data_IF_754109684189
#
_entry.id   IF_754109684189
#
_cell.length_a   1.000
_cell.length_b   1.000
_cell.length_c   1.000
_cell.angle_alpha   90.00
_cell.angle_beta   90.00
_cell.angle_gamma   90.00
#
_symmetry.space_group_name_H-M   'P 1'
#
loop_
_entity.id
_entity.type
_entity.pdbx_description
1 polymer ?
#
# COMPACT_ATOMS: atom_id res chain seq x y z
N UNK A 1 3.77 -8.49 20.21
CA UNK A 1 3.07 -7.72 19.80
C UNK A 1 3.39 -6.38 19.30
N UNK A 2 2.97 -5.44 18.57
CA UNK A 2 3.51 -4.36 18.50
C UNK A 2 2.20 -3.47 19.14
N UNK A 3 1.05 -4.02 19.45
CA UNK A 3 -0.40 -3.24 19.76
C UNK A 3 -0.12 -3.40 21.49
N UNK A 4 1.14 -4.58 22.12
CA UNK A 4 0.60 -4.47 23.22
C UNK A 4 1.89 -3.64 24.07
N UNK A 5 2.79 -2.67 23.41
CA UNK A 5 3.87 -1.82 23.87
C UNK A 5 3.53 -0.78 23.22
N UNK A 6 2.12 -0.35 22.11
CA UNK A 6 1.73 0.74 21.73
C UNK A 6 0.84 2.00 22.86
N UNK A 7 0.43 0.68 23.79
CA UNK A 7 0.27 1.65 25.26
C UNK A 7 0.62 2.05 25.95
N UNK A 8 1.94 0.95 26.54
CA UNK A 8 2.75 1.38 27.13
C UNK A 8 3.95 2.46 27.12
N UNK A 9 3.77 2.24 25.48
CA UNK A 9 5.10 3.16 24.96
C UNK A 9 3.97 4.72 25.24
N UNK A 10 2.87 5.04 25.17
CA UNK A 10 2.21 5.91 25.18
C UNK A 10 2.45 6.15 26.35
N UNK A 11 2.50 5.83 27.03
CA UNK A 11 2.92 6.15 28.89
C UNK A 11 3.95 6.63 29.10
N UNK A 12 5.00 6.51 28.42
CA UNK A 12 6.12 7.27 28.90
C UNK A 12 6.90 7.88 27.65
N UNK A 13 6.56 8.03 26.75
CA UNK A 13 6.80 9.55 25.37
C UNK A 13 5.80 10.35 25.80
N UNK A 14 6.38 11.34 26.46
CA UNK A 14 5.71 13.03 26.78
C UNK A 14 5.04 13.26 25.18
N UNK A 15 4.62 14.37 24.88
CA UNK A 15 4.04 14.69 23.67
C UNK A 15 4.99 15.03 22.80
N UNK A 16 5.68 15.61 23.44
CA UNK A 16 7.12 16.78 22.43
C UNK A 16 8.02 15.60 21.70
N UNK A 17 8.40 15.60 20.20
CA UNK A 17 9.78 14.73 20.06
C UNK A 17 9.08 13.13 20.34
N UNK A 18 8.34 12.63 20.25
CA UNK A 18 8.26 11.01 20.00
C UNK A 18 8.72 10.59 19.47
N UNK A 19 8.91 10.70 17.88
CA UNK A 19 9.79 9.92 17.05
C UNK A 19 11.13 9.59 17.30
N UNK A 20 11.82 10.83 17.96
CA UNK A 20 12.93 10.76 18.46
C UNK A 20 13.48 9.89 19.60
N UNK A 21 12.23 10.41 20.39
CA UNK A 21 11.90 9.40 21.69
C UNK A 21 11.92 7.66 21.71
N UNK A 22 11.23 7.43 20.64
CA UNK A 22 10.82 5.79 20.18
C UNK A 22 12.09 5.18 19.66
N UNK A 23 12.79 5.81 18.70
CA UNK A 23 13.99 5.39 17.79
C UNK A 23 15.03 5.59 19.25
N UNK A 24 15.13 6.40 20.26
CA UNK A 24 16.40 5.95 21.42
C UNK A 24 16.08 4.74 22.28
N UNK A 25 14.70 4.84 22.41
CA UNK A 25 14.29 3.99 23.35
C UNK A 25 14.17 2.28 22.36
N UNK A 26 14.21 2.13 21.77
CA UNK A 26 14.08 0.72 20.86
C UNK A 26 15.64 0.59 20.70
N UNK A 27 16.48 1.36 20.54
CA UNK A 27 18.18 1.68 20.42
C UNK A 27 18.43 1.14 21.56
N UNK A 28 18.41 1.77 22.65
CA UNK A 28 18.19 1.03 23.88
C UNK A 28 18.19 -0.70 24.23
N UNK A 29 16.46 -0.34 24.17
CA UNK A 29 16.35 -1.97 24.50
C UNK A 29 16.97 -2.90 23.70
N UNK A 30 16.92 -2.79 22.50
CA UNK A 30 17.83 -3.60 21.51
C UNK A 30 18.98 -3.76 21.89
N UNK A 31 19.59 -3.26 21.65
CA UNK A 31 21.52 -3.15 22.30
C UNK A 31 21.43 -4.11 23.39
N UNK A 32 20.18 -3.72 24.35
CA UNK A 32 20.45 -4.20 26.00
C UNK A 32 20.09 -5.53 25.62
N UNK A 33 19.15 -5.90 24.78
CA UNK A 33 18.69 -7.67 24.74
C UNK A 33 19.57 -8.00 23.76
N UNK A 34 20.37 -7.64 22.74
CA UNK A 34 21.44 -8.20 22.27
C UNK A 34 23.24 -8.33 22.95
N UNK A 35 23.22 -7.19 23.63
CA UNK A 35 24.40 -7.40 24.48
C UNK A 35 24.60 -8.52 25.42
N UNK A 36 22.96 -9.00 25.71
CA UNK A 36 22.50 -10.04 26.29
C UNK A 36 22.72 -11.65 25.69
N UNK A 37 22.21 -11.44 24.47
CA UNK A 37 21.73 -13.07 23.85
C UNK A 37 22.21 -13.18 22.80
N UNK A 38 22.64 -11.77 22.25
CA UNK A 38 23.71 -12.14 21.20
C UNK A 38 25.44 -12.63 20.70
N UNK A 39 25.58 -13.69 20.71
CA UNK A 39 26.99 -14.10 20.58
C UNK A 39 27.46 -14.62 19.22
N UNK A 40 29.07 -14.06 19.21
CA UNK A 40 29.71 -14.83 17.79
C UNK A 40 29.79 -16.07 17.40
N UNK A 41 29.38 -16.80 18.51
CA UNK A 41 29.69 -18.16 17.99
C UNK A 41 28.25 -18.91 17.02
N UNK A 42 27.27 -18.31 17.46
CA UNK A 42 25.66 -18.44 16.90
C UNK A 42 25.48 -17.52 15.33
N UNK A 43 23.91 -17.63 14.84
CA UNK A 43 23.64 -16.54 13.98
C UNK A 43 22.88 -15.81 14.85
N UNK A 44 23.21 -14.36 14.32
CA UNK A 44 22.35 -13.47 15.39
C UNK A 44 21.28 -12.31 14.25
N UNK A 45 20.14 -13.05 14.40
CA UNK A 45 18.98 -12.20 13.37
C UNK A 45 17.76 -11.45 14.10
N UNK A 46 17.16 -10.53 13.53
CA UNK A 46 16.21 -9.86 13.90
C UNK A 46 15.02 -10.10 13.26
N UNK A 47 13.67 -10.52 13.84
CA UNK A 47 12.52 -10.75 12.99
C UNK A 47 11.19 -9.61 13.69
N UNK A 48 11.15 -8.67 12.26
CA UNK A 48 10.28 -7.78 13.75
C UNK A 48 8.82 -7.66 11.96
N UNK A 49 7.86 -6.34 12.64
CA UNK A 49 6.74 -5.89 12.05
C UNK A 49 6.66 -4.48 11.52
N UNK A 50 7.48 -3.69 11.19
CA UNK A 50 7.35 -2.37 11.53
C UNK A 50 7.67 -1.43 10.27
N UNK A 51 7.39 0.03 10.28
CA UNK A 51 7.94 0.84 9.33
C UNK A 51 9.30 1.21 9.24
N UNK A 52 10.17 0.57 9.04
CA UNK A 52 11.21 1.09 8.96
C UNK A 52 11.92 1.69 7.74
N UNK A 53 12.64 2.78 7.66
CA UNK A 53 13.67 3.69 6.99
C UNK A 53 15.34 3.56 7.06
N UNK A 54 16.24 3.80 5.89
CA UNK A 54 17.20 4.79 6.17
C UNK A 54 17.07 5.86 6.88
N UNK A 55 17.95 6.43 7.58
CA UNK A 55 17.80 8.00 7.70
C UNK A 55 18.43 8.65 6.96
N UNK A 56 17.69 9.60 6.27
CA UNK A 56 17.64 10.40 5.15
C UNK A 56 17.56 10.02 3.56
N UNK A 57 17.08 8.68 3.87
CA UNK A 57 16.06 8.34 2.39
C UNK A 57 14.91 8.39 2.64
N UNK A 58 14.35 8.56 1.28
CA UNK A 58 12.42 9.00 0.78
C UNK A 58 12.03 7.91 1.47
N UNK A 59 10.79 8.74 2.13
CA UNK A 59 9.76 7.45 2.75
C UNK A 59 9.15 6.75 1.45
N UNK A 60 9.61 5.13 2.05
CA UNK A 60 8.44 4.19 1.10
C UNK A 60 6.88 4.31 1.06
N UNK A 61 6.07 4.01 0.25
CA UNK A 61 4.83 3.50 -0.24
C UNK A 61 4.66 3.02 0.84
N UNK A 62 3.52 3.02 2.03
CA UNK A 62 2.34 2.16 2.64
C UNK A 62 1.37 1.70 1.40
N UNK A 63 1.43 0.20 1.61
CA UNK A 63 0.65 -0.34 0.63
C UNK A 63 -1.13 0.22 1.15
N UNK A 64 -1.80 0.23 0.11
CA UNK A 64 -3.42 0.67 0.08
C UNK A 64 -4.00 -0.86 0.84
N UNK A 65 -4.53 -0.36 1.69
CA UNK A 65 -5.43 -1.10 3.03
C UNK A 65 -4.96 -1.62 4.10
N UNK A 66 -3.11 -1.58 4.10
CA UNK A 66 -2.90 -1.67 5.19
C UNK A 66 -3.14 -0.71 5.83
N UNK A 67 -3.34 -0.86 7.54
CA UNK A 67 -3.39 0.25 8.58
C UNK A 67 -1.90 1.02 8.82
N UNK A 68 -1.56 1.78 9.15
CA UNK A 68 -0.30 2.86 8.89
C UNK A 68 0.06 2.12 10.26
N UNK A 69 1.46 1.37 10.68
CA UNK A 69 1.69 1.53 11.85
C UNK A 69 2.63 3.05 12.28
N UNK A 70 1.74 3.07 13.37
CA UNK A 70 1.95 4.13 13.88
C UNK A 70 1.92 3.42 15.57
N UNK A 71 3.50 4.32 16.21
CA UNK A 71 3.94 4.16 17.87
C UNK A 71 3.70 4.83 18.30
N UNK A 72 3.00 5.76 19.32
CA UNK A 72 2.67 6.72 20.14
C UNK A 72 2.82 8.21 18.85
N UNK A 73 1.88 8.11 17.85
CA UNK A 73 2.18 9.29 17.00
C UNK A 73 3.56 8.74 16.39
N UNK A 74 4.52 7.91 16.30
CA UNK A 74 5.56 7.65 15.57
C UNK A 74 5.44 7.03 14.49
N UNK A 75 5.45 7.14 13.45
CA UNK A 75 5.32 6.22 12.14
C UNK A 75 6.61 5.94 11.50
N UNK A 76 7.67 6.18 11.79
CA UNK A 76 8.90 6.00 11.16
C UNK A 76 9.92 5.44 12.61
N UNK A 77 10.61 4.49 12.38
CA UNK A 77 11.66 3.97 12.86
C UNK A 77 12.89 3.35 11.76
N UNK A 78 14.21 3.93 12.61
CA UNK A 78 15.46 4.34 11.54
C UNK A 78 16.41 3.08 12.00
N UNK A 79 17.00 2.57 10.96
CA UNK A 79 17.79 1.36 10.72
C UNK A 79 18.87 1.47 11.42
N UNK A 80 19.22 2.52 11.76
CA UNK A 80 20.37 3.18 12.92
C UNK A 80 19.99 2.69 14.14
N UNK A 81 18.44 1.87 14.71
CA UNK A 81 18.40 1.65 15.69
C UNK A 81 18.83 -0.20 16.55
N UNK A 82 19.14 -0.96 15.02
CA UNK A 82 19.23 -2.08 14.94
C UNK A 82 20.76 -2.27 15.47
N UNK A 83 20.92 -3.09 16.63
CA UNK A 83 22.33 -3.54 17.10
C UNK A 83 23.22 -4.05 15.77
N UNK A 84 24.86 -3.85 16.29
CA UNK A 84 25.61 -4.11 15.65
C UNK A 84 25.87 -5.38 15.40
N UNK A 85 25.00 -6.21 16.31
CA UNK A 85 25.61 -7.48 16.03
C UNK A 85 24.40 -8.55 15.42
N UNK A 86 23.51 -8.10 15.04
CA UNK A 86 22.44 -8.32 14.00
C UNK A 86 22.90 -8.58 12.75
N UNK A 87 23.02 -9.97 12.46
CA UNK A 87 23.31 -10.13 10.69
C UNK A 87 22.50 -10.05 9.59
N UNK A 88 21.35 -10.42 10.00
CA UNK A 88 19.71 -10.17 8.94
C UNK A 88 19.08 -9.60 9.82
N UNK A 89 18.13 -8.80 9.04
CA UNK A 89 16.65 -8.33 9.61
C UNK A 89 15.84 -8.17 9.23
N UNK A 90 15.02 -9.44 8.87
CA UNK A 90 13.78 -10.21 8.19
C UNK A 90 12.50 -8.34 8.73
N UNK A 91 12.01 -7.74 7.86
CA UNK A 91 10.53 -6.61 7.94
C UNK A 91 9.43 -7.47 7.28
N UNK A 92 8.27 -7.44 7.61
CA UNK A 92 7.25 -7.63 7.23
C UNK A 92 6.78 -6.13 7.23
N UNK A 93 5.57 -5.70 7.03
CA UNK A 93 4.41 -4.38 6.82
C UNK A 93 4.71 -3.82 5.28
N UNK A 94 5.50 -4.01 4.47
CA UNK A 94 6.28 -3.01 3.25
C UNK A 94 5.68 -4.66 2.03
N UNK A 95 4.51 -4.54 1.56
CA UNK A 95 4.40 -5.57 0.11
C UNK A 95 5.12 -5.84 -0.84
N UNK A 96 6.01 -4.78 -0.65
CA UNK A 96 7.03 -4.55 -2.35
C UNK A 96 8.47 -5.12 -1.43
N UNK A 97 9.34 -6.15 -2.20
CA UNK A 97 10.64 -6.54 -1.73
C UNK A 97 11.81 -5.05 -1.78
N UNK A 98 12.03 -4.99 -0.71
CA UNK A 98 13.08 -3.71 -1.03
C UNK A 98 14.00 -4.28 0.05
N UNK A 99 15.50 -3.85 -0.15
CA UNK A 99 16.79 -4.17 0.88
C UNK A 99 16.77 -2.40 1.35
N UNK A 100 16.35 -2.32 2.54
CA UNK A 100 17.06 -0.78 2.71
C UNK A 100 18.30 -0.62 3.41
N UNK A 101 19.20 -1.45 3.56
CA UNK A 101 20.30 -1.26 3.87
C UNK A 101 21.43 -1.91 2.80
N UNK A 102 22.62 -1.90 3.55
CA UNK A 102 23.87 -2.12 2.59
C UNK A 102 23.66 -3.98 2.73
N UNK A 103 24.24 -4.37 1.76
CA UNK A 103 24.53 -6.06 1.27
C UNK A 103 25.90 -6.41 2.87
N UNK A 104 26.31 -5.71 3.42
CA UNK A 104 27.21 -6.14 5.00
C UNK A 104 26.40 -6.24 5.36
N UNK A 105 24.87 -5.51 5.61
CA UNK A 105 23.90 -5.27 6.48
C UNK A 105 22.65 -5.66 5.78
N UNK A 106 22.04 -6.45 5.88
CA UNK A 106 20.83 -6.77 4.99
C UNK A 106 19.76 -6.45 5.84
N UNK A 107 19.05 -5.24 5.57
CA UNK A 107 17.24 -5.33 6.23
C UNK A 107 16.31 -5.64 4.52
N UNK A 108 15.60 -5.87 5.16
CA UNK A 108 14.59 -6.81 4.12
C UNK A 108 13.59 -6.50 4.28
N UNK A 109 12.73 -6.03 3.86
CA UNK A 109 11.33 -6.62 3.31
C UNK A 109 11.13 -7.48 2.02
N UNK A 110 10.42 -8.98 2.36
CA UNK A 110 10.60 -9.80 1.74
C UNK A 110 9.37 -9.71 0.98
N UNK A 111 8.54 -8.20 0.89
CA UNK A 111 7.35 -8.49 -0.16
C UNK A 111 6.60 -9.44 0.64
N UNK A 112 5.08 -9.36 0.24
CA UNK A 112 4.07 -10.16 0.42
C UNK A 112 3.97 -11.20 -0.50
N UNK A 113 3.23 -12.39 0.23
CA UNK A 113 3.32 -13.52 -0.92
C UNK A 113 2.58 -13.81 -1.77
N UNK A 114 1.32 -12.77 -2.08
CA UNK A 114 0.57 -12.27 -2.99
C UNK A 114 0.44 -10.56 -3.54
N UNK A 115 -0.28 -10.18 -4.48
CA UNK A 115 -0.89 -8.82 -4.12
C UNK A 115 -2.16 -8.43 -3.80
N UNK A 116 -2.12 -8.09 -2.61
CA UNK A 116 -3.58 -7.49 -1.73
C UNK A 116 -4.77 -6.46 -1.88
N UNK A 117 -4.01 -5.64 -2.83
CA UNK A 117 -4.87 -4.61 -3.35
C UNK A 117 -4.41 -4.41 -4.64
N UNK A 118 -5.21 -3.55 -5.64
CA UNK A 118 -4.98 -2.90 -7.07
C UNK A 118 -3.92 -2.28 -7.23
N UNK A 119 -4.04 -1.53 -5.86
CA UNK A 119 -2.22 -0.23 -6.09
C UNK A 119 -1.11 -1.42 -6.14
N UNK A 120 -0.97 -2.66 -5.87
CA UNK A 120 0.16 -3.93 -6.16
C UNK A 120 0.59 -4.34 -7.04
N UNK A 121 -0.86 -3.62 -8.43
CA UNK A 121 -1.21 -4.03 -9.23
C UNK A 121 -0.12 -4.37 -10.31
N UNK A 122 0.41 -5.09 -11.07
CA UNK A 122 2.17 -4.81 -11.85
C UNK A 122 3.29 -5.71 -10.96
N UNK A 123 3.39 -5.53 -9.63
CA UNK A 123 4.36 -5.85 -9.10
C UNK A 123 4.64 -7.34 -8.91
N UNK A 124 6.14 -7.41 -8.91
CA UNK A 124 6.63 -8.72 -8.88
C UNK A 124 6.73 -9.13 -7.32
N UNK A 125 6.07 -9.75 -6.80
CA UNK A 125 6.49 -10.56 -5.48
C UNK A 125 7.23 -12.01 -5.27
N UNK A 126 8.22 -11.59 -4.28
CA UNK A 126 9.23 -12.30 -3.98
C UNK A 126 9.18 -13.24 -2.30
N UNK A 127 10.23 -14.43 -2.36
CA UNK A 127 10.37 -14.61 -0.89
C UNK A 127 11.88 -14.84 -0.82
N UNK A 128 12.58 -14.51 0.27
CA UNK A 128 13.68 -14.04 0.23
C UNK A 128 14.51 -15.75 1.00
N UNK A 129 15.57 -16.25 0.39
CA UNK A 129 16.25 -17.18 1.05
C UNK A 129 17.69 -16.67 1.46
N UNK A 130 17.73 -16.49 2.65
CA UNK A 130 19.01 -16.13 4.03
C UNK A 130 19.19 -17.39 4.16
N UNK A 131 20.85 -17.28 3.84
CA UNK A 131 22.00 -17.97 4.37
C UNK A 131 23.03 -17.23 5.46
N UNK A 132 22.65 -17.79 6.38
CA UNK A 132 23.42 -17.45 7.89
C UNK A 132 24.90 -18.32 8.13
N UNK A 133 25.48 -17.81 8.21
CA UNK A 133 26.93 -18.58 9.24
C UNK A 133 27.22 -17.59 10.51
N UNK A 134 27.66 -18.23 11.73
CA UNK A 134 28.80 -17.07 12.60
C UNK A 134 30.03 -16.42 12.05
N UNK A 135 29.73 -15.18 12.32
CA UNK A 135 30.51 -14.20 12.00
C UNK A 135 30.76 -13.89 10.20
N UNK A 136 30.05 -14.35 9.54
CA UNK A 136 29.81 -14.19 8.15
C UNK A 136 28.62 -12.75 7.67
N UNK A 137 28.79 -12.39 6.67
CA UNK A 137 27.59 -11.82 6.03
C UNK A 137 26.60 -12.65 5.35
N UNK A 138 25.74 -12.19 6.01
CA UNK A 138 24.19 -13.15 5.66
C UNK A 138 23.95 -12.37 3.70
N UNK A 139 23.84 -14.13 3.19
CA UNK A 139 23.66 -14.22 1.70
C UNK A 139 22.05 -14.38 1.53
N UNK A 140 21.59 -13.25 0.62
CA UNK A 140 20.06 -12.97 0.64
C UNK A 140 19.91 -13.29 -0.98
N UNK A 141 19.38 -13.71 -1.37
CA UNK A 141 18.81 -14.34 -2.33
C UNK A 141 16.88 -14.42 -2.72
N UNK A 142 17.20 -13.48 -3.51
CA UNK A 142 14.84 -13.35 -3.98
C UNK A 142 15.10 -14.63 -5.02
N UNK A 143 13.68 -14.89 -4.60
CA UNK A 143 12.96 -15.92 -5.27
C UNK A 143 11.82 -15.17 -5.55
N UNK A 144 10.97 -15.50 -6.92
CA UNK A 144 10.34 -14.48 -7.57
C UNK A 144 8.93 -16.05 -7.50
N UNK A 145 8.31 -15.04 -6.93
CA UNK A 145 6.46 -16.11 -7.08
C UNK A 145 5.57 -15.68 -8.11
N UNK A 146 5.68 -17.09 -9.15
CA UNK A 146 5.06 -16.65 -10.19
C UNK A 146 3.21 -17.69 -10.24
N UNK A 147 2.90 -18.01 -8.95
CA UNK A 147 2.26 -18.75 -8.33
C UNK A 147 0.57 -17.86 -8.17
N UNK A 148 -0.57 -18.05 -8.70
CA UNK A 148 -1.43 -17.35 -8.42
C UNK A 148 -1.90 -16.25 -9.59
N UNK A 149 -3.27 -15.60 -9.09
CA UNK A 149 -3.88 -14.69 -10.27
C UNK A 149 -3.26 -13.78 -9.97
N UNK A 150 -2.79 -13.08 -11.20
CA UNK A 150 -1.97 -11.76 -11.21
C UNK A 150 -3.00 -10.51 -11.13
N UNK A 151 -2.87 -10.10 -10.48
CA UNK A 151 -3.99 -8.05 -11.05
C UNK A 151 -3.10 -6.98 -11.79
N UNK A 152 -4.45 -6.53 -12.34
CA UNK A 152 -3.96 -5.55 -13.74
C UNK A 152 -5.28 -4.74 -13.32
N UNK A 153 -4.47 -3.03 -13.49
CA UNK A 153 -5.28 -1.94 -14.10
C UNK A 153 -5.50 -2.03 -15.24
N UNK A 154 -6.61 -1.91 -15.65
CA UNK A 154 -6.44 -1.49 -17.17
C UNK A 154 -7.35 -0.42 -17.12
N UNK A 155 -7.48 0.40 -18.32
CA UNK A 155 -8.25 1.39 -19.00
C UNK A 155 -8.60 1.20 -20.19
N UNK A 156 -9.71 1.34 -20.83
CA UNK A 156 -9.87 1.26 -22.60
C UNK A 156 -10.87 2.32 -22.42
N UNK A 157 -10.69 2.94 -24.25
CA UNK A 157 -12.05 3.50 -24.66
C UNK A 157 -13.43 2.91 -25.19
N UNK A 158 -12.96 1.88 -25.46
CA UNK A 158 -14.22 0.70 -25.64
C UNK A 158 -14.28 -0.44 -25.71
N UNK A 159 -15.60 -1.23 -25.98
CA UNK A 159 -15.98 -2.27 -25.19
C UNK A 159 -14.82 -3.64 -26.05
N UNK A 160 -14.64 -3.36 -27.21
CA UNK A 160 -13.96 -4.48 -27.72
C UNK A 160 -12.60 -4.82 -27.73
N UNK A 161 -11.86 -3.77 -27.51
CA UNK A 161 -10.48 -4.01 -27.05
C UNK A 161 -10.48 -4.39 -25.86
N UNK A 162 -11.11 -3.93 -24.52
CA UNK A 162 -11.30 -4.42 -23.14
C UNK A 162 -12.01 -6.30 -23.35
N UNK A 163 -12.63 -6.64 -23.98
CA UNK A 163 -13.03 -7.99 -24.02
C UNK A 163 -12.24 -8.61 -24.93
N UNK A 164 -11.01 -8.31 -26.03
CA UNK A 164 -10.00 -8.73 -26.73
C UNK A 164 -8.85 -9.26 -25.45
N UNK A 165 -8.77 -7.87 -25.18
CA UNK A 165 -8.06 -7.99 -23.69
C UNK A 165 -7.75 -9.07 -22.60
N UNK A 166 -9.33 -9.26 -22.54
CA UNK A 166 -9.62 -10.14 -21.37
C UNK A 166 -9.79 -11.23 -21.41
N UNK A 167 -9.91 -11.84 -23.36
CA UNK A 167 -9.85 -13.26 -23.32
C UNK A 167 -8.24 -13.47 -23.39
N UNK A 168 -7.45 -12.58 -23.68
CA UNK A 168 -5.94 -12.95 -23.87
C UNK A 168 -5.39 -13.53 -22.66
N UNK A 169 -6.14 -12.59 -21.28
CA UNK A 169 -5.87 -12.85 -19.96
C UNK A 169 -6.60 -13.38 -19.02
N UNK A 170 -6.68 -14.76 -19.36
CA UNK A 170 -7.71 -15.65 -18.77
C UNK A 170 -7.53 -15.77 -17.16
N UNK A 171 -6.14 -15.64 -16.26
CA UNK A 171 -5.80 -15.76 -15.09
C UNK A 171 -5.93 -14.62 -14.27
N UNK A 172 -6.07 -13.37 -14.97
CA UNK A 172 -6.16 -12.00 -14.24
C UNK A 172 -7.11 -11.87 -12.95
N UNK A 173 -6.83 -11.14 -12.18
CA UNK A 173 -7.67 -10.03 -11.54
C UNK A 173 -7.84 -9.11 -11.81
N UNK A 174 -9.11 -8.36 -12.40
CA UNK A 174 -8.76 -6.81 -12.84
C UNK A 174 -9.34 -5.66 -12.14
N UNK A 175 -8.93 -4.75 -12.00
CA UNK A 175 -9.61 -3.49 -12.48
C UNK A 175 -9.97 -2.69 -13.52
N UNK A 176 -10.77 -2.85 -13.93
CA UNK A 176 -11.21 -2.44 -15.44
C UNK A 176 -11.85 -0.91 -15.55
N UNK A 177 -10.93 0.06 -16.08
CA UNK A 177 -11.33 1.29 -16.15
C UNK A 177 -11.97 1.76 -17.79
N UNK A 178 -13.45 1.79 -17.89
CA UNK A 178 -14.00 2.46 -18.86
C UNK A 178 -14.00 3.74 -19.37
N UNK A 179 -13.11 4.53 -19.99
CA UNK A 179 -12.80 5.99 -20.61
C UNK A 179 -13.86 6.09 -22.06
N UNK A 180 -15.34 6.49 -21.57
CA UNK A 180 -15.92 6.79 -22.77
C UNK A 180 -16.68 8.12 -23.07
N UNK A 181 -17.35 8.45 -24.44
CA UNK A 181 -17.64 9.48 -24.75
C UNK A 181 -18.97 9.34 -23.49
N UNK A 182 -19.84 8.07 -23.99
CA UNK A 182 -21.06 7.65 -22.92
C UNK A 182 -20.64 6.58 -22.04
N UNK A 183 -21.73 6.48 -21.29
CA UNK A 183 -22.17 5.16 -20.52
C UNK A 183 -22.21 4.02 -21.41
N UNK A 184 -21.52 2.88 -20.66
CA UNK A 184 -21.59 1.86 -20.94
C UNK A 184 -23.33 1.04 -21.34
N UNK A 185 -23.31 0.79 -22.73
CA UNK A 185 -24.88 0.03 -22.65
C UNK A 185 -24.91 -1.06 -21.93
N UNK A 186 -26.12 -1.86 -21.76
CA UNK A 186 -26.55 -2.95 -21.47
C UNK A 186 -25.70 -4.11 -21.24
N UNK A 187 -25.60 -4.03 -23.15
CA UNK A 187 -25.22 -5.02 -23.60
C UNK A 187 -23.64 -5.02 -23.72
N UNK A 188 -22.94 -4.10 -23.91
CA UNK A 188 -21.57 -3.87 -23.66
C UNK A 188 -20.87 -4.42 -22.19
N UNK A 189 -22.20 -4.17 -21.59
CA UNK A 189 -21.41 -4.45 -20.16
C UNK A 189 -21.81 -6.08 -20.33
N UNK A 190 -22.59 -6.73 -20.70
CA UNK A 190 -23.28 -8.09 -20.18
C UNK A 190 -21.38 -8.75 -21.20
N UNK A 191 -21.30 -8.51 -22.54
CA UNK A 191 -20.21 -8.65 -23.44
C UNK A 191 -18.71 -8.72 -22.68
N UNK A 192 -18.80 -7.58 -21.50
CA UNK A 192 -17.26 -7.74 -20.56
C UNK A 192 -17.50 -8.64 -19.87
N UNK A 193 -18.58 -8.88 -18.72
CA UNK A 193 -18.10 -9.91 -18.06
C UNK A 193 -18.39 -11.27 -18.30
N UNK A 194 -19.20 -12.00 -19.74
CA UNK A 194 -19.36 -12.54 -20.40
C UNK A 194 -17.84 -13.36 -21.13
N UNK A 195 -16.50 -12.43 -21.11
CA UNK A 195 -15.57 -12.41 -21.45
C UNK A 195 -14.67 -12.92 -20.66
N UNK A 196 -14.79 -12.29 -19.04
CA UNK A 196 -14.02 -12.63 -18.11
C UNK A 196 -14.64 -12.82 -16.11
N UNK A 197 -14.36 -13.97 -15.83
CA UNK A 197 -14.62 -14.26 -14.48
C UNK A 197 -14.33 -13.26 -13.51
N UNK A 198 -12.94 -13.09 -13.89
CA UNK A 198 -11.88 -12.06 -12.79
C UNK A 198 -12.11 -10.48 -12.64
N UNK A 199 -13.06 -10.00 -13.37
CA UNK A 199 -13.55 -8.39 -13.24
C UNK A 199 -13.69 -8.70 -11.93
N UNK A 200 -12.97 -7.67 -10.93
CA UNK A 200 -13.21 -7.01 -9.77
C UNK A 200 -13.80 -6.01 -9.04
N UNK A 201 -13.47 -5.01 -10.81
CA UNK A 201 -14.48 -3.62 -10.99
C UNK A 201 -14.28 -3.23 -11.92
N UNK A 202 -15.46 -2.69 -12.35
CA UNK A 202 -15.90 -2.36 -13.34
C UNK A 202 -15.76 -0.57 -12.88
N UNK A 203 -15.13 0.24 -13.37
CA UNK A 203 -15.23 1.82 -13.27
C UNK A 203 -15.71 2.28 -14.63
N UNK A 204 -17.00 2.77 -14.68
CA UNK A 204 -16.75 3.51 -16.02
C UNK A 204 -16.60 5.32 -15.38
N UNK A 205 -16.14 5.65 -16.11
CA UNK A 205 -15.49 6.88 -16.73
C UNK A 205 -15.93 7.58 -18.06
N UNK A 206 -17.22 8.62 -17.74
CA UNK A 206 -17.14 9.22 -18.83
C UNK A 206 -16.50 10.55 -19.20
N UNK A 207 -16.09 10.89 -20.03
CA UNK A 207 -15.26 11.77 -20.89
C UNK A 207 -16.22 13.05 -20.77
N UNK A 208 -16.52 13.92 -20.06
CA UNK A 208 -17.46 14.90 -20.27
C UNK A 208 -16.92 15.73 -20.69
N UNK A 209 -17.42 16.14 -22.26
CA UNK A 209 -16.89 17.35 -22.90
C UNK A 209 -17.06 18.50 -22.29
N UNK A 210 -16.01 18.74 -22.34
CA UNK A 210 -15.86 20.46 -21.92
C UNK A 210 -16.86 21.44 -22.32
N UNK A 211 -17.59 21.23 -21.27
CA UNK A 211 -19.27 22.67 -21.57
C UNK A 211 -18.16 23.91 -21.35
N UNK A 212 -17.83 24.02 -22.47
CA UNK A 212 -17.40 25.48 -22.23
C UNK A 212 -18.32 26.72 -21.31
N UNK A 213 -18.33 27.41 -20.27
CA UNK A 213 -18.62 27.61 -19.69
C UNK A 213 -20.18 27.56 -18.88
N UNK A 214 -19.92 26.45 -18.15
CA UNK A 214 -20.85 26.50 -16.82
C UNK A 214 -20.39 27.60 -16.02
N UNK A 215 -20.34 28.89 -15.79
CA UNK A 215 -20.24 29.41 -14.59
C UNK A 215 -20.01 28.93 -13.42
N UNK A 216 -19.00 29.04 -12.71
CA UNK A 216 -18.90 27.91 -11.42
C UNK A 216 -19.74 28.72 -10.56
N UNK A 217 -21.00 28.01 -10.38
CA UNK A 217 -21.80 29.09 -9.27
C UNK A 217 -21.13 28.56 -7.91
N UNK A 218 -20.92 29.40 -7.57
CA UNK A 218 -20.19 29.12 -5.92
C UNK A 218 -21.96 28.93 -5.47
N UNK A 219 -21.97 27.47 -4.81
CA UNK A 219 -23.10 27.12 -3.64
C UNK A 219 -22.69 27.53 -2.91
N UNK A 220 -23.66 28.55 -2.17
CA UNK A 220 -23.82 29.28 -1.51
C UNK A 220 -24.33 28.59 -0.24
N UNK A 221 -23.04 27.87 0.75
CA UNK A 221 -22.86 26.86 1.88
C UNK A 221 -24.20 27.92 3.14
N UNK A 222 -24.05 29.38 3.36
CA UNK A 222 -24.91 29.95 3.79
C UNK A 222 -26.27 29.50 3.68
N UNK A 223 -27.03 29.14 2.82
CA UNK A 223 -28.46 28.30 2.63
C UNK A 223 -28.65 27.54 3.73
N UNK A 224 -30.45 27.60 3.94
CA UNK A 224 -30.58 26.31 4.97
C UNK A 224 -30.58 24.60 3.81
N UNK A 225 -30.48 23.64 4.64
CA UNK A 225 -30.57 22.58 3.68
C UNK A 225 -31.19 21.76 2.91
N UNK A 226 -32.64 22.84 2.98
CA UNK A 226 -33.47 21.96 1.65
C UNK A 226 -33.01 22.64 0.26
N UNK A 227 -32.89 23.92 0.38
CA UNK A 227 -32.30 24.63 -0.56
C UNK A 227 -30.73 24.22 -1.23
N UNK A 228 -29.88 23.50 -0.72
CA UNK A 228 -28.75 23.18 -0.23
C UNK A 228 -28.57 22.17 -1.37
N UNK A 229 -29.60 21.18 -1.10
CA UNK A 229 -30.16 19.81 -1.53
C UNK A 229 -30.55 20.10 -2.82
N UNK A 230 -31.75 21.45 -3.10
CA UNK A 230 -32.31 21.41 -3.95
C UNK A 230 -31.04 21.77 -5.20
N UNK A 231 -30.44 22.33 -4.57
CA UNK A 231 -29.31 23.39 -5.79
C UNK A 231 -28.44 21.82 -5.95
N UNK A 232 -28.04 21.03 -5.27
CA UNK A 232 -27.14 19.97 -5.44
C UNK A 232 -28.02 19.09 -6.70
N UNK A 233 -28.86 18.48 -6.10
CA UNK A 233 -30.09 17.83 -7.36
C UNK A 233 -30.46 18.60 -8.12
N UNK A 234 -29.82 19.79 -8.72
CA UNK A 234 -30.22 20.43 -10.18
C UNK A 234 -28.85 20.67 -10.44
N UNK A 235 -27.23 20.44 -9.85
CA UNK A 235 -26.58 20.48 -10.81
C UNK A 235 -25.95 19.18 -11.03
N UNK A 236 -26.49 18.10 -10.34
CA UNK A 236 -26.71 16.38 -10.36
C UNK A 236 -27.79 16.05 -11.88
N UNK A 237 -28.90 16.40 -12.01
CA UNK A 237 -29.99 16.52 -13.28
C UNK A 237 -30.13 17.73 -13.66
N UNK A 238 -29.26 18.24 -14.63
CA UNK A 238 -29.29 18.57 -15.75
C UNK A 238 -30.14 20.43 -15.37
N UNK A 239 -30.46 20.40 -14.53
CA UNK A 239 -31.02 21.53 -13.77
C UNK A 239 -32.34 21.15 -13.76
N UNK A 240 -32.78 20.01 -13.27
CA UNK A 240 -34.12 19.18 -13.00
C UNK A 240 -34.71 19.51 -11.70
N UNK A 241 -35.17 20.03 -10.70
CA UNK A 241 -35.34 20.06 -9.27
C UNK A 241 -36.06 18.79 -8.89
N UNK A 242 -35.81 18.81 -7.47
CA UNK A 242 -36.42 17.21 -7.45
C UNK A 242 -37.80 17.62 -6.81
N UNK A 243 -38.04 16.26 -6.70
CA UNK A 243 -39.94 16.07 -6.72
C UNK A 243 -39.81 16.49 -5.31
N UNK A 244 -41.09 17.05 -4.78
CA UNK A 244 -41.96 17.40 -3.69
C UNK A 244 -41.65 16.22 -2.60
#
# INVERSE_FOLDING_TARGET
TPYANEIRLKQYLGTEHKEVALNEALRTRWSETADEYCDVEGVNLLTAHLFMMKRGADRPEEPDGEKPIMIGNADMIYTDCIPKQIQYTALGHLHAYRNIESPQKPIVYSSSPLCYSFSEAGQTKYVAIVELKPGQVAEVNRVELTQGRQLFRKLFSNADDAVEWLTEHPNALVELTMETESFLTADERARIYQAHDGIIYLIPKVKLAKVDDVEDKSINLNQDMPDLFADYFKSKHKGQAPNE
#
